data_IF_878622441146
#
_entry.id   IF_878622441146
#
_cell.length_a   1.000
_cell.length_b   1.000
_cell.length_c   1.000
_cell.angle_alpha   90.00
_cell.angle_beta   90.00
_cell.angle_gamma   90.00
#
_symmetry.space_group_name_H-M   'P 1'
#
loop_
_entity.id
_entity.type
_entity.pdbx_description
1 polymer ?
#
# COMPACT_ATOMS: atom_id res chain seq x y z
N UNK A 1 -4.78 14.10 -11.70
CA UNK A 1 -4.14 12.88 -12.01
C UNK A 1 -3.03 12.55 -10.68
N UNK A 2 -3.26 11.49 -9.97
CA UNK A 2 -2.24 10.86 -8.86
C UNK A 2 -0.93 10.07 -10.17
N UNK A 3 0.12 10.86 -9.61
CA UNK A 3 1.24 9.97 -10.39
C UNK A 3 1.80 7.76 -10.08
N UNK A 4 1.51 7.68 -10.66
CA UNK A 4 1.34 6.19 -10.68
C UNK A 4 2.28 5.76 -9.91
N UNK A 5 2.26 5.15 -8.24
CA UNK A 5 3.09 3.92 -8.47
C UNK A 5 4.33 3.26 -7.88
N UNK A 6 5.38 3.92 -8.22
CA UNK A 6 6.81 2.83 -8.58
C UNK A 6 7.48 2.45 -7.71
N UNK A 7 7.95 0.94 -7.98
CA UNK A 7 8.43 0.41 -7.12
C UNK A 7 10.41 0.60 -7.65
N UNK A 8 11.42 0.54 -6.45
CA UNK A 8 13.03 0.86 -6.80
C UNK A 8 12.97 -0.96 -6.44
N UNK A 9 12.81 -1.37 -5.42
CA UNK A 9 12.48 -2.73 -5.19
C UNK A 9 11.35 -3.37 -4.41
N UNK A 10 11.36 -4.50 -4.51
CA UNK A 10 10.32 -5.51 -4.55
C UNK A 10 9.82 -4.92 -2.59
N UNK A 11 8.85 -5.07 -2.63
CA UNK A 11 8.42 -5.30 -1.13
C UNK A 11 8.04 -6.59 -0.62
N UNK A 12 8.19 -7.01 0.73
CA UNK A 12 7.99 -8.13 0.98
C UNK A 12 8.78 -8.58 1.95
N UNK A 13 8.68 -9.44 3.04
CA UNK A 13 9.33 -10.03 4.18
C UNK A 13 10.61 -10.75 3.94
N UNK A 14 10.94 -11.24 2.83
CA UNK A 14 12.05 -11.67 2.71
C UNK A 14 12.99 -11.38 1.58
N UNK A 15 12.74 -9.54 1.19
CA UNK A 15 13.44 -8.86 0.23
C UNK A 15 14.19 -7.61 1.16
N UNK A 16 15.41 -6.97 0.67
CA UNK A 16 15.25 -6.08 1.14
C UNK A 16 14.94 -4.78 0.36
N UNK A 17 13.95 -3.98 1.44
CA UNK A 17 13.09 -3.42 0.77
C UNK A 17 13.92 -2.00 0.76
N UNK A 18 13.55 -0.91 -0.21
CA UNK A 18 13.68 0.49 -0.11
C UNK A 18 12.88 1.15 0.51
N UNK A 19 13.80 2.06 1.51
CA UNK A 19 12.72 2.95 2.37
C UNK A 19 12.12 3.83 1.65
N UNK A 20 11.60 4.15 0.67
CA UNK A 20 10.94 5.45 -0.02
C UNK A 20 9.98 4.49 -0.29
N UNK A 21 10.22 3.46 -1.40
CA UNK A 21 9.08 2.39 -1.47
C UNK A 21 8.36 1.91 -0.49
N UNK A 22 8.92 1.58 0.62
CA UNK A 22 8.17 0.98 2.25
C UNK A 22 6.78 2.31 2.65
N UNK A 23 7.70 3.76 2.79
CA UNK A 23 6.57 4.73 3.08
C UNK A 23 6.18 5.01 1.86
N UNK A 24 6.11 4.99 0.57
CA UNK A 24 4.77 5.28 -0.49
C UNK A 24 4.00 4.31 -0.27
N UNK A 25 4.43 2.88 0.04
CA UNK A 25 3.67 1.93 -0.10
C UNK A 25 2.59 2.04 0.76
N UNK A 26 3.00 2.55 2.43
CA UNK A 26 2.34 2.38 4.07
C UNK A 26 1.20 3.85 3.15
N UNK A 27 1.55 4.97 3.20
CA UNK A 27 0.65 5.73 2.66
C UNK A 27 -0.65 5.56 1.43
N UNK A 28 -0.29 4.79 0.34
CA UNK A 28 -1.10 4.31 -0.56
C UNK A 28 -1.84 3.32 0.01
N UNK A 29 -1.72 1.76 0.96
CA UNK A 29 -2.30 1.02 1.55
C UNK A 29 -3.26 1.78 2.39
N UNK A 30 -3.16 3.13 3.37
CA UNK A 30 -3.57 3.57 4.08
C UNK A 30 -4.96 4.66 3.30
N UNK A 31 -4.46 5.24 1.80
CA UNK A 31 -5.19 5.64 1.33
C UNK A 31 -6.64 4.79 0.75
N UNK A 32 -6.39 3.81 0.58
CA UNK A 32 -7.27 2.44 0.42
C UNK A 32 -7.64 1.98 1.50
N UNK A 33 -7.37 2.11 3.11
CA UNK A 33 -8.07 1.71 4.09
C UNK A 33 -7.29 0.37 4.50
N UNK A 34 -6.45 -0.24 3.60
CA UNK A 34 -5.34 -1.61 4.13
C UNK A 34 -4.49 -1.01 5.55
N UNK A 35 -4.38 -0.17 5.83
CA UNK A 35 -3.00 0.02 6.99
C UNK A 35 -3.87 1.66 7.63
N UNK A 36 -3.75 1.38 8.97
CA UNK A 36 -3.58 2.22 10.02
C UNK A 36 -2.79 3.65 10.16
N UNK A 37 -3.31 4.57 9.90
CA UNK A 37 -2.30 5.77 9.87
C UNK A 37 -1.91 6.18 11.30
N UNK A 38 -1.12 6.01 11.90
CA UNK A 38 -0.27 6.31 13.31
C UNK A 38 -0.20 7.91 13.46
N UNK A 39 -0.98 8.01 14.80
CA UNK A 39 -0.99 9.65 15.24
C UNK A 39 0.19 10.47 14.88
N UNK A 40 1.54 9.90 14.59
CA UNK A 40 2.48 10.68 14.37
C UNK A 40 3.06 10.17 12.98
N UNK A 41 1.93 10.11 12.13
CA UNK A 41 2.12 9.26 10.52
C UNK A 41 3.45 8.33 10.06
N UNK A 42 3.83 7.68 9.29
CA UNK A 42 4.26 6.79 8.91
C UNK A 42 5.81 7.11 9.19
N UNK A 43 6.53 6.41 9.43
CA UNK A 43 8.22 6.23 9.19
C UNK A 43 8.54 5.33 7.78
N UNK A 44 9.43 5.01 6.92
CA UNK A 44 10.12 4.99 5.89
C UNK A 44 10.62 3.34 6.20
N UNK A 45 10.45 2.92 7.62
CA UNK A 45 11.23 1.84 7.74
C UNK A 45 10.16 0.87 7.50
N UNK A 46 10.79 -0.70 6.85
CA UNK A 46 10.04 -2.04 6.59
C UNK A 46 9.34 -2.51 7.82
N UNK A 47 7.99 -2.66 8.19
CA UNK A 47 7.52 -3.16 8.98
C UNK A 47 6.58 -4.38 8.74
N UNK A 48 6.25 -5.47 10.08
CA UNK A 48 5.00 -6.26 10.06
C UNK A 48 3.76 -5.44 9.65
N UNK A 49 3.44 -4.58 9.89
CA UNK A 49 1.75 -3.45 9.17
C UNK A 49 1.81 -3.76 8.08
N UNK A 50 3.16 -3.08 7.56
CA UNK A 50 3.29 -2.86 6.14
C UNK A 50 2.79 -3.95 5.28
N UNK A 51 3.52 -5.53 5.83
CA UNK A 51 3.71 -6.79 4.44
C UNK A 51 1.69 -7.24 5.12
N UNK A 52 1.21 -6.45 6.46
CA UNK A 52 0.02 -7.43 6.34
C UNK A 52 -0.96 -6.69 5.66
N UNK A 53 -0.30 -5.12 5.72
CA UNK A 53 -1.33 -4.21 4.42
C UNK A 53 -1.23 -4.72 3.43
N UNK A 54 -0.56 -5.01 2.65
CA UNK A 54 -0.25 -5.65 1.34
C UNK A 54 -0.87 -7.42 1.37
N UNK A 55 -0.98 -7.69 2.67
CA UNK A 55 -1.82 -9.04 1.98
C UNK A 55 -3.17 -9.03 2.33
N UNK A 56 -3.64 -7.56 2.92
CA UNK A 56 -5.25 -7.66 2.86
C UNK A 56 -5.31 -6.52 1.98
N UNK A 57 -4.90 -5.98 0.96
CA UNK A 57 -4.92 -5.09 -0.25
C UNK A 57 -5.02 -6.80 -1.33
N UNK A 58 -3.70 -7.32 -1.25
CA UNK A 58 -4.51 -8.62 -2.41
C UNK A 58 -4.95 -9.56 -1.94
N UNK A 59 -6.36 -9.60 -1.04
CA UNK A 59 -7.46 -10.70 -0.59
C UNK A 59 -8.24 -9.64 -0.64
N UNK A 60 -8.41 -8.40 -0.57
CA UNK A 60 -9.21 -7.64 -1.21
C UNK A 60 -9.61 -7.67 -2.81
N UNK A 61 -8.28 -7.51 -3.52
CA UNK A 61 -8.82 -7.54 -5.05
C UNK A 61 -8.27 -8.79 -5.80
N UNK A 62 -8.59 -10.27 -5.07
CA UNK A 62 -8.54 -11.13 -4.95
C UNK A 62 -7.11 -11.43 -5.70
N UNK A 63 -5.87 -11.04 -5.70
CA UNK A 63 -4.58 -11.85 -6.05
C UNK A 63 -4.11 -12.26 -5.20
N UNK A 64 -2.96 -12.98 -5.30
CA UNK A 64 -2.47 -14.25 -4.19
C UNK A 64 -1.83 -13.70 -3.08
N UNK A 65 -2.47 -13.44 -1.41
CA UNK A 65 -1.98 -13.20 -0.59
C UNK A 65 -0.68 -13.62 0.03
N UNK A 66 0.50 -13.31 -0.82
CA UNK A 66 1.86 -13.59 -0.56
C UNK A 66 2.63 -12.64 0.19
N UNK A 67 1.90 -11.56 0.49
CA UNK A 67 2.71 -10.07 1.05
C UNK A 67 3.59 -9.37 0.10
N UNK A 68 3.45 -10.04 -1.08
CA UNK A 68 4.66 -9.49 -1.82
C UNK A 68 4.00 -8.73 -3.03
N UNK A 69 4.83 -7.44 -3.09
CA UNK A 69 4.85 -6.41 -3.88
C UNK A 69 5.62 -5.94 -5.42
N UNK A 70 6.41 -6.71 -6.25
CA UNK A 70 7.55 -6.87 -6.97
C UNK A 70 7.55 -5.29 -7.79
N UNK A 71 8.31 -5.02 -8.03
CA UNK A 71 8.30 -3.81 -9.54
C UNK A 71 7.60 -4.75 -10.85
N UNK A 72 6.66 -3.95 -11.49
CA UNK A 72 5.72 -4.70 -12.38
C UNK A 72 5.12 -5.85 -12.48
N UNK A 73 5.01 -5.93 -11.05
CA UNK A 73 4.23 -6.90 -10.81
C UNK A 73 2.97 -6.23 -10.73
N UNK A 74 1.69 -7.77 -10.50
CA UNK A 74 0.20 -8.02 -10.38
C UNK A 74 -0.45 -6.80 -9.55
N UNK A 75 0.62 -7.28 -8.22
CA UNK A 75 -0.08 -6.41 -6.86
C UNK A 75 0.25 -4.57 -6.86
N UNK A 76 1.53 -4.40 -7.82
CA UNK A 76 1.37 -3.15 -7.96
C UNK A 76 0.75 -2.14 -9.40
N UNK A 77 0.57 -3.38 -10.11
CA UNK A 77 -0.51 -3.01 -11.48
C UNK A 77 -2.01 -2.59 -10.67
N UNK A 78 -2.28 -3.26 -9.27
CA UNK A 78 -3.88 -3.37 -9.16
C UNK A 78 -3.70 -2.57 -8.49
N UNK A 79 -2.51 -2.03 -7.22
CA UNK A 79 -2.44 -0.76 -6.46
C UNK A 79 -2.85 0.49 -7.45
N UNK A 80 -2.31 0.62 -8.28
CA UNK A 80 -2.00 1.70 -9.42
C UNK A 80 -3.65 2.00 -9.88
N UNK A 81 -4.40 1.25 -10.28
CA UNK A 81 -5.52 1.37 -10.70
C UNK A 81 -6.85 1.09 -9.76
N UNK A 82 -6.51 0.61 -8.82
CA UNK A 82 -7.19 1.24 -7.49
C UNK A 82 -7.05 2.58 -7.05
N UNK A 83 -5.81 3.10 -6.95
CA UNK A 83 -5.48 4.33 -6.69
C UNK A 83 -5.65 5.46 -7.63
N UNK A 84 -6.28 5.05 -9.16
CA UNK A 84 -6.64 6.01 -10.36
C UNK A 84 -8.21 6.07 -10.08
N UNK A 85 -9.20 5.17 -9.36
CA UNK A 85 -10.21 4.80 -9.53
C UNK A 85 -10.82 5.05 -8.38
N UNK A 86 -10.10 5.43 -7.36
CA UNK A 86 -10.63 5.77 -5.89
C UNK A 86 -10.62 7.73 -5.97
N UNK A 87 -11.83 8.01 -6.03
CA UNK A 87 -11.60 9.26 -5.26
C UNK A 87 -11.82 9.45 -4.26
N UNK A 88 -10.29 9.58 -3.41
CA UNK A 88 -9.92 9.99 -2.24
C UNK A 88 -11.41 10.14 -1.35
N UNK A 89 -11.15 8.96 -0.53
CA UNK A 89 -11.89 8.82 0.66
C UNK A 89 -11.05 9.13 1.94
N UNK A 90 -10.98 10.89 1.94
CA UNK A 90 -10.42 11.56 3.07
C UNK A 90 -11.34 12.94 2.89
N UNK A 91 -12.97 12.42 3.73
CA UNK A 91 -13.65 12.96 4.50
C UNK A 91 -15.26 12.57 4.76
N UNK A 92 -15.94 12.91 5.95
CA UNK A 92 -15.35 12.43 7.15
C UNK A 92 -15.79 11.94 7.42
N UNK A 93 -15.52 11.20 8.98
CA UNK A 93 -16.71 10.48 10.13
C UNK A 93 -16.96 11.11 10.52
N UNK A 94 -19.06 11.23 9.97
CA UNK A 94 -19.75 12.39 10.57
C UNK A 94 -20.92 11.44 10.61
N UNK A 95 -21.75 11.16 11.73
CA UNK A 95 -22.36 10.00 11.07
C UNK A 95 -22.59 9.03 12.64
N UNK A 96 -22.71 9.98 14.11
CA UNK A 96 -23.97 9.54 14.98
C UNK A 96 -23.93 10.68 15.94
#
# INVERSE_FOLDING_TARGET
MRTPFRLNKTIGEAYDMDLADALTAKQALADLGHLEVPDGGFDEYPDRPLIEAVKSFQRAEGLAEDGVMKPDGPTLARLNDVLKTSPTLAAPVSGR
#
